data_IF_800971892351
#
_entry.id   IF_800971892351
#
_cell.length_a   1.000
_cell.length_b   1.000
_cell.length_c   1.000
_cell.angle_alpha   90.00
_cell.angle_beta   90.00
_cell.angle_gamma   90.00
#
_symmetry.space_group_name_H-M   'P 1'
#
loop_
_entity.id
_entity.type
_entity.pdbx_description
1 polymer ?
#
# COMPACT_ATOMS: atom_id res chain seq x y z
N UNK A 1 -2.40 -1.21 -26.17
CA UNK A 1 -1.34 -1.60 -25.04
C UNK A 1 -1.91 -0.96 -24.19
N UNK A 2 -2.45 -1.88 -23.61
CA UNK A 2 -3.01 -1.93 -22.00
C UNK A 2 -1.80 -0.99 -21.19
N UNK A 3 -2.46 0.06 -20.59
CA UNK A 3 -2.12 1.07 -19.76
C UNK A 3 -0.96 0.49 -18.64
N UNK A 4 -0.55 -0.46 -18.20
CA UNK A 4 0.39 -1.05 -17.52
C UNK A 4 0.59 0.03 -16.07
N UNK A 5 -0.24 -0.17 -15.11
CA UNK A 5 -0.18 0.15 -13.89
C UNK A 5 0.94 0.06 -13.31
N UNK A 6 1.97 1.19 -12.61
CA UNK A 6 3.17 0.35 -12.11
C UNK A 6 3.05 -0.32 -10.85
N UNK A 7 3.60 -1.46 -10.17
CA UNK A 7 3.62 -2.51 -9.39
C UNK A 7 4.75 -1.65 -8.21
N UNK A 8 4.38 -1.43 -6.98
CA UNK A 8 4.66 -1.20 -5.70
C UNK A 8 5.32 -2.48 -5.15
N UNK A 9 6.97 -2.32 -5.02
CA UNK A 9 7.44 -3.12 -3.88
C UNK A 9 7.05 -3.41 -2.45
N UNK A 10 6.82 -1.58 -2.19
CA UNK A 10 7.24 -1.53 -1.04
C UNK A 10 5.41 -0.65 -0.99
N UNK A 11 4.79 -0.30 0.28
CA UNK A 11 3.90 0.82 0.69
C UNK A 11 3.70 1.35 1.58
N UNK A 12 3.24 2.81 1.68
CA UNK A 12 2.72 3.69 2.72
C UNK A 12 1.94 3.75 2.61
N UNK A 13 1.16 4.36 4.15
CA UNK A 13 -0.06 4.98 4.21
C UNK A 13 -0.60 5.94 2.86
N UNK A 14 -0.04 6.81 2.55
CA UNK A 14 0.01 8.01 1.69
C UNK A 14 -0.46 7.03 0.39
N UNK A 15 0.49 6.29 -0.24
CA UNK A 15 -0.13 5.58 -1.31
C UNK A 15 -1.38 4.64 -1.33
N UNK A 16 -1.52 4.20 -0.19
CA UNK A 16 -3.42 3.29 0.09
C UNK A 16 -4.16 4.25 -0.16
N UNK A 17 -3.87 5.29 0.60
CA UNK A 17 -4.55 6.36 0.24
C UNK A 17 -4.80 7.25 -1.02
N UNK A 18 -3.93 7.14 -2.16
CA UNK A 18 -4.33 7.08 -3.64
C UNK A 18 -4.96 6.63 -4.12
N UNK A 19 -4.82 4.74 -3.49
CA UNK A 19 -5.30 3.71 -4.08
C UNK A 19 -7.04 4.18 -3.76
N UNK A 20 -7.22 5.06 -2.35
CA UNK A 20 -8.60 5.12 -2.36
C UNK A 20 -9.02 4.80 -1.09
N UNK A 21 -8.26 4.45 -0.12
CA UNK A 21 -8.39 4.16 1.16
C UNK A 21 -8.54 5.32 1.80
N UNK A 22 -9.59 5.39 2.94
CA UNK A 22 -9.43 6.39 4.22
C UNK A 22 -8.51 6.58 4.90
N UNK A 23 -7.69 7.20 5.56
CA UNK A 23 -6.33 7.33 6.15
C UNK A 23 -6.71 6.71 7.55
N UNK A 24 -7.88 6.33 8.07
CA UNK A 24 -8.01 5.25 9.32
C UNK A 24 -7.91 4.25 8.59
N UNK A 25 -8.41 3.67 7.57
CA UNK A 25 -7.95 2.39 6.66
C UNK A 25 -6.46 1.96 6.84
N UNK A 26 -6.48 2.75 6.11
CA UNK A 26 -4.46 2.83 5.20
C UNK A 26 -3.87 2.58 6.45
N UNK A 27 -3.85 3.22 7.80
CA UNK A 27 -3.45 3.12 9.12
C UNK A 27 -3.49 1.85 9.31
N UNK A 28 -4.53 1.28 9.97
CA UNK A 28 -5.10 -0.11 10.24
C UNK A 28 -4.36 -1.08 9.17
N UNK A 29 -4.67 -0.58 7.99
CA UNK A 29 -3.64 -1.71 6.82
C UNK A 29 -2.52 -2.45 7.02
N UNK A 30 -1.09 -1.02 7.13
CA UNK A 30 0.12 -1.00 7.85
C UNK A 30 0.23 -1.60 8.86
N UNK A 31 -0.93 -1.51 9.83
CA UNK A 31 -0.51 -1.74 11.57
C UNK A 31 -0.73 -3.24 11.49
N UNK A 32 -1.89 -3.37 10.48
CA UNK A 32 -1.89 -5.19 10.61
C UNK A 32 -0.55 -6.06 9.63
N UNK A 33 -0.42 -5.65 8.72
CA UNK A 33 0.96 -6.19 7.78
C UNK A 33 2.30 -6.24 8.43
N UNK A 34 2.32 -4.98 9.23
CA UNK A 34 3.39 -5.58 10.28
C UNK A 34 3.22 -6.10 11.33
N UNK A 35 2.01 -6.54 12.02
CA UNK A 35 1.72 -7.67 13.00
C UNK A 35 1.85 -8.80 12.02
N UNK A 36 1.51 -8.94 11.04
CA UNK A 36 1.46 -10.21 10.47
C UNK A 36 3.22 -10.74 10.00
N UNK A 37 3.74 -9.45 9.25
CA UNK A 37 5.18 -9.69 9.79
C UNK A 37 5.98 -10.13 10.55
N UNK A 38 5.59 -9.57 11.59
CA UNK A 38 6.45 -9.99 12.78
C UNK A 38 5.91 -11.11 13.22
N UNK A 39 4.89 -11.67 12.95
CA UNK A 39 4.22 -13.04 13.50
C UNK A 39 4.95 -13.97 12.29
N UNK A 40 5.65 -13.76 10.90
CA UNK A 40 5.61 -14.44 10.15
C UNK A 40 7.65 -14.78 9.99
N UNK A 41 7.90 -14.06 11.58
CA UNK A 41 9.31 -14.00 12.20
C UNK A 41 10.31 -13.06 10.96
N UNK A 42 9.60 -11.95 11.03
CA UNK A 42 10.44 -10.30 10.39
C UNK A 42 10.62 -9.23 11.74
N UNK A 43 11.25 -9.60 12.50
CA UNK A 43 11.13 -8.73 13.90
C UNK A 43 11.44 -7.12 13.37
N UNK A 44 12.12 -6.95 12.01
CA UNK A 44 11.95 -5.82 11.22
C UNK A 44 11.06 -5.00 11.34
N UNK A 45 10.12 -5.01 11.59
CA UNK A 45 8.86 -4.65 11.00
C UNK A 45 8.25 -3.89 12.42
N UNK A 46 8.45 -4.61 13.39
CA UNK A 46 8.26 -4.03 15.11
C UNK A 46 8.22 -2.63 15.25
N UNK A 47 9.29 -1.94 14.72
CA UNK A 47 9.83 -0.62 14.74
C UNK A 47 8.84 0.39 14.52
N UNK A 48 8.29 0.94 15.71
CA UNK A 48 7.27 1.92 15.25
C UNK A 48 7.38 3.20 14.59
N UNK A 49 8.52 3.31 14.07
CA UNK A 49 8.92 4.50 13.30
C UNK A 49 8.86 4.04 11.73
N UNK A 50 8.61 2.80 11.67
CA UNK A 50 8.97 2.07 10.03
C UNK A 50 7.55 2.36 9.74
N UNK A 51 6.92 3.27 8.47
CA UNK A 51 5.64 3.29 8.13
C UNK A 51 5.31 2.45 6.72
N UNK A 52 6.48 1.98 6.40
CA UNK A 52 6.20 0.76 4.79
C UNK A 52 6.44 -0.76 5.26
N UNK A 53 5.67 -1.26 4.31
CA UNK A 53 5.45 -2.55 4.12
C UNK A 53 5.64 -3.11 3.14
N UNK A 54 5.85 -4.42 2.81
CA UNK A 54 5.94 -5.20 1.69
C UNK A 54 4.25 -5.37 0.63
N UNK A 55 4.37 -4.51 -0.57
CA UNK A 55 2.89 -4.46 -1.07
C UNK A 55 2.06 -5.98 -0.78
N UNK A 56 2.87 -7.14 -0.76
CA UNK A 56 1.89 -8.18 -0.80
C UNK A 56 1.89 -8.64 0.60
N UNK A 57 2.07 -8.19 1.62
CA UNK A 57 1.42 -8.27 2.86
C UNK A 57 0.28 -7.70 3.11
N UNK A 58 -0.02 -6.49 2.41
CA UNK A 58 -0.94 -5.80 2.12
C UNK A 58 -2.19 -6.20 1.26
N UNK A 59 -1.95 -6.64 0.10
CA UNK A 59 -2.76 -8.00 -0.62
C UNK A 59 -2.82 -9.46 0.15
N UNK A 60 -2.14 -9.66 0.95
CA UNK A 60 -2.82 -10.82 2.01
C UNK A 60 -3.75 -10.17 2.81
N UNK A 61 -4.01 -9.16 3.47
CA UNK A 61 -4.57 -8.66 4.19
C UNK A 61 -6.04 -8.36 3.11
N UNK A 62 -6.20 -7.50 2.48
CA UNK A 62 -7.56 -7.52 1.26
C UNK A 62 -7.45 -8.51 0.44
N UNK A 63 -6.78 -8.96 0.34
CA UNK A 63 -7.79 -10.29 -0.62
C UNK A 63 -7.62 -9.76 -1.94
N UNK A 64 -7.11 -9.07 -2.40
CA UNK A 64 -6.99 -8.83 -3.77
C UNK A 64 -5.58 -8.36 -4.45
N UNK A 65 -5.02 -8.08 -5.37
CA UNK A 65 -4.03 -7.21 -5.64
C UNK A 65 -4.44 -6.37 -6.16
N UNK A 66 -3.68 -4.93 -5.46
CA UNK A 66 -3.31 -3.42 -5.73
C UNK A 66 -2.70 -2.96 -7.44
N UNK A 67 -3.06 -1.93 -7.45
CA UNK A 67 -2.50 -1.48 -8.85
C UNK A 67 -2.24 0.14 -8.74
N UNK A 68 -1.38 1.22 -8.86
CA UNK A 68 -1.67 2.16 -8.78
C UNK A 68 -2.05 2.43 -10.12
N UNK A 69 -3.04 3.67 -10.18
CA UNK A 69 -3.87 3.99 -11.60
C UNK A 69 -3.07 5.41 -11.15
N UNK A 70 -2.40 5.86 -12.09
CA UNK A 70 -2.23 7.40 -12.51
C UNK A 70 -3.02 8.44 -12.70
N UNK A 71 -4.15 8.42 -11.72
CA UNK A 71 -5.06 9.52 -11.90
C UNK A 71 -4.23 10.89 -12.19
N UNK A 72 -4.18 11.47 -13.43
CA UNK A 72 -2.94 12.45 -13.74
C UNK A 72 -2.68 12.45 -14.70
N UNK A 73 -3.52 12.99 -15.73
CA UNK A 73 -3.38 12.96 -17.56
C UNK A 73 -4.76 13.57 -17.94
N UNK A 74 -5.46 14.56 -16.88
CA UNK A 74 -7.02 15.36 -17.27
C UNK A 74 -6.54 16.52 -17.33
N UNK A 75 -6.15 17.37 -17.96
CA UNK A 75 -6.81 18.52 -19.13
C UNK A 75 -5.99 19.77 -18.14
N UNK A 76 -4.99 20.15 -18.27
CA UNK A 76 -5.02 22.04 -18.37
C UNK A 76 -4.28 22.63 -19.75
N UNK A 77 -5.17 22.23 -20.96
CA UNK A 77 -5.34 22.85 -21.84
C UNK A 77 -6.40 23.51 -22.44
N UNK A 78 -7.01 24.30 -21.98
CA UNK A 78 -7.91 25.23 -22.52
C UNK A 78 -7.76 26.42 -22.06
#
# INVERSE_FOLDING_TARGET
MEKGGLRLNFVTKNELIEIGFKEHQAVTIIQQAKKNLVKEGYPFYNNRRLGTVPMSSVEKIIGVPLVISNKGEENEQN
#
